data_IF_054121634540
#
_entry.id   IF_054121634540
#
_cell.length_a   1.000
_cell.length_b   1.000
_cell.length_c   1.000
_cell.angle_alpha   90.00
_cell.angle_beta   90.00
_cell.angle_gamma   90.00
#
_symmetry.space_group_name_H-M   'P 1'
#
loop_
_entity.id
_entity.type
_entity.pdbx_description
1 polymer ?
#
# COMPACT_ATOMS: atom_id res chain seq x y z
N UNK A 1 -4.46 10.84 8.53
CA UNK A 1 -3.08 10.73 7.93
C UNK A 1 -1.86 11.29 8.85
N UNK A 2 -2.43 12.74 8.56
CA UNK A 2 -1.45 13.66 9.35
C UNK A 2 -1.17 14.10 10.57
N UNK A 3 -2.07 13.18 11.43
CA UNK A 3 -1.42 13.17 12.82
C UNK A 3 -0.13 12.54 13.42
N UNK A 4 0.67 11.35 12.79
CA UNK A 4 1.35 10.49 13.43
C UNK A 4 2.97 11.34 12.87
N UNK A 5 2.97 12.17 12.33
CA UNK A 5 4.81 12.55 12.39
C UNK A 5 5.34 13.07 13.70
N UNK A 6 6.30 12.57 14.03
CA UNK A 6 6.82 12.75 15.48
C UNK A 6 6.51 14.45 15.73
N UNK A 7 6.02 14.46 16.95
CA UNK A 7 5.68 16.07 17.00
C UNK A 7 5.74 15.88 18.60
N UNK A 8 5.73 15.23 19.73
CA UNK A 8 6.55 14.99 20.88
C UNK A 8 7.09 15.02 21.32
N UNK A 9 7.77 15.08 22.66
CA UNK A 9 9.24 15.18 23.55
C UNK A 9 9.12 13.40 23.88
N UNK A 10 8.02 13.22 24.06
CA UNK A 10 7.48 11.56 24.78
C UNK A 10 8.06 10.92 23.11
N UNK A 11 7.05 11.15 22.32
CA UNK A 11 7.42 10.22 21.15
C UNK A 11 9.03 10.25 20.97
N UNK A 12 9.86 11.25 21.10
CA UNK A 12 11.15 11.35 20.76
C UNK A 12 12.19 10.43 21.81
N UNK A 13 11.27 10.33 22.97
CA UNK A 13 11.94 10.29 24.00
C UNK A 13 11.83 8.15 23.97
N UNK A 14 10.86 8.03 23.48
CA UNK A 14 10.34 6.66 22.69
C UNK A 14 11.15 6.02 21.79
N UNK A 15 11.22 6.51 20.87
CA UNK A 15 12.18 6.85 19.57
C UNK A 15 14.03 6.14 20.38
N UNK A 16 14.39 6.95 21.24
CA UNK A 16 15.50 6.57 21.41
C UNK A 16 15.97 5.61 22.22
N UNK A 17 14.55 4.98 23.23
CA UNK A 17 14.41 3.81 24.16
C UNK A 17 14.44 2.72 23.19
N UNK A 18 13.69 2.72 21.37
CA UNK A 18 13.47 1.66 21.09
C UNK A 18 14.76 1.23 20.50
N UNK A 19 15.58 2.01 19.86
CA UNK A 19 17.06 2.09 19.70
C UNK A 19 18.47 1.60 20.54
N UNK A 20 17.16 1.98 21.95
CA UNK A 20 18.70 0.93 22.38
C UNK A 20 18.57 -0.04 22.84
N UNK A 21 17.39 -0.86 22.30
CA UNK A 21 16.84 -2.40 22.75
C UNK A 21 17.73 -3.03 21.34
N UNK A 22 17.61 -2.72 20.16
CA UNK A 22 18.01 -3.06 19.22
C UNK A 22 19.34 -4.20 19.14
N UNK A 23 20.31 -3.71 19.66
CA UNK A 23 21.56 -4.37 20.04
C UNK A 23 21.13 -5.70 20.47
N UNK A 24 20.56 -5.92 21.61
CA UNK A 24 19.99 -6.62 22.36
C UNK A 24 19.47 -7.69 21.93
N UNK A 25 18.53 -7.54 20.92
CA UNK A 25 17.39 -8.29 20.15
C UNK A 25 18.40 -8.90 18.84
N UNK A 26 19.01 -7.73 18.22
CA UNK A 26 20.06 -8.53 17.21
C UNK A 26 21.22 -9.49 18.02
N UNK A 27 21.48 -9.53 19.09
CA UNK A 27 22.04 -10.68 19.72
C UNK A 27 21.91 -12.14 19.93
N UNK A 28 20.00 -11.70 20.61
CA UNK A 28 19.42 -12.66 20.66
C UNK A 28 19.21 -13.72 19.36
N UNK A 29 18.75 -12.78 18.18
CA UNK A 29 18.41 -13.04 17.08
C UNK A 29 19.75 -13.90 16.60
N UNK A 30 21.20 -12.89 16.51
CA UNK A 30 22.33 -13.98 15.80
C UNK A 30 22.68 -15.44 16.72
N UNK A 31 21.75 -15.64 17.90
CA UNK A 31 22.25 -16.72 18.70
C UNK A 31 21.01 -17.95 18.28
N UNK A 32 19.53 -17.03 17.95
CA UNK A 32 18.88 -18.20 17.71
C UNK A 32 18.99 -18.30 16.19
N UNK A 33 19.44 -17.95 15.58
CA UNK A 33 20.00 -18.24 14.15
C UNK A 33 20.81 -19.39 13.71
N UNK A 34 21.70 -19.58 14.97
CA UNK A 34 22.84 -21.17 14.52
C UNK A 34 22.03 -22.45 15.14
N UNK A 35 20.18 -22.40 15.53
CA UNK A 35 19.64 -23.45 15.91
C UNK A 35 18.34 -23.86 15.25
N UNK A 36 17.98 -22.73 15.15
CA UNK A 36 16.55 -22.34 14.06
C UNK A 36 16.45 -21.29 13.00
N UNK A 37 16.09 -21.28 12.40
CA UNK A 37 15.07 -20.30 11.45
C UNK A 37 14.88 -18.60 11.92
N UNK A 38 15.31 -17.78 11.39
CA UNK A 38 15.06 -16.47 11.59
C UNK A 38 13.52 -16.30 11.36
N UNK A 39 12.28 -15.76 12.11
CA UNK A 39 11.08 -15.59 12.02
C UNK A 39 10.89 -14.55 11.39
N UNK A 40 9.92 -13.95 10.28
CA UNK A 40 9.91 -12.76 9.76
C UNK A 40 8.55 -12.52 9.64
N UNK A 41 7.84 -11.57 9.69
CA UNK A 41 6.34 -11.87 10.20
C UNK A 41 6.06 -9.83 9.01
N UNK A 42 5.12 -9.97 8.29
CA UNK A 42 4.46 -8.65 7.54
C UNK A 42 3.19 -8.91 8.24
N UNK A 43 3.07 -7.50 8.87
CA UNK A 43 1.98 -7.14 9.53
C UNK A 43 0.94 -6.54 8.31
N UNK A 44 -0.33 -7.20 8.13
CA UNK A 44 -1.11 -6.97 7.34
C UNK A 44 -2.55 -6.29 7.80
N UNK A 45 -3.35 -5.43 7.19
CA UNK A 45 -4.14 -4.90 7.57
C UNK A 45 -5.47 -4.80 6.09
N UNK A 46 -4.70 -4.71 5.05
CA UNK A 46 -5.32 -4.60 3.60
C UNK A 46 -4.52 -5.49 2.85
N UNK A 47 -4.98 -6.44 2.30
CA UNK A 47 -4.50 -7.07 0.79
C UNK A 47 -3.99 -6.52 -0.26
N UNK A 48 -5.09 -5.39 -0.19
CA UNK A 48 -4.53 -4.18 -1.60
C UNK A 48 -3.41 -3.33 -1.65
N UNK A 49 -2.79 -3.02 -0.05
CA UNK A 49 -1.65 -2.68 -0.22
C UNK A 49 -0.29 -3.60 0.05
N UNK A 50 -1.20 -4.51 -0.36
CA UNK A 50 0.39 -5.90 -0.65
C UNK A 50 1.37 -5.57 -1.72
N UNK A 51 2.38 -5.34 -1.07
CA UNK A 51 3.45 -4.94 -2.23
C UNK A 51 4.75 -5.85 -1.79
N UNK A 52 4.92 -6.79 -0.83
CA UNK A 52 6.10 -7.25 -0.20
C UNK A 52 5.99 -9.08 -0.81
N UNK A 53 5.40 -9.39 -2.01
CA UNK A 53 5.44 -10.52 -2.68
C UNK A 53 6.73 -11.35 -3.04
N UNK A 54 7.47 -10.04 -3.73
CA UNK A 54 8.89 -10.66 -4.32
C UNK A 54 10.00 -11.00 -2.80
N UNK A 55 9.82 -9.67 -2.35
CA UNK A 55 10.56 -10.19 -1.34
C UNK A 55 10.12 -11.79 0.05
N UNK A 56 8.83 -11.10 0.59
CA UNK A 56 8.12 -12.82 1.10
C UNK A 56 8.58 -14.06 0.23
N UNK A 57 8.62 -14.09 -1.13
CA UNK A 57 9.25 -15.09 -1.56
C UNK A 57 11.23 -15.20 -1.52
N UNK A 58 11.31 -14.57 -1.84
CA UNK A 58 13.12 -14.46 -1.60
C UNK A 58 13.74 -14.40 0.19
N UNK A 59 12.75 -13.94 0.90
CA UNK A 59 13.07 -14.96 2.06
C UNK A 59 12.72 -16.65 2.37
N UNK A 60 11.25 -16.77 1.28
CA UNK A 60 11.08 -18.18 1.66
C UNK A 60 12.13 -18.99 0.97
N UNK A 61 12.63 -18.70 -0.49
CA UNK A 61 13.76 -19.30 -0.72
C UNK A 61 15.38 -19.53 0.09
N UNK A 62 15.58 -18.89 0.98
CA UNK A 62 16.69 -18.79 1.77
C UNK A 62 16.32 -19.34 2.85
N UNK A 63 17.16 -20.54 2.84
CA UNK A 63 16.85 -21.88 4.37
C UNK A 63 17.52 -21.40 5.55
N UNK A 64 17.06 -19.83 5.92
CA UNK A 64 17.62 -18.86 6.90
C UNK A 64 16.59 -18.54 7.58
N UNK A 65 15.54 -18.15 6.77
CA UNK A 65 14.06 -17.37 7.36
C UNK A 65 12.84 -18.25 7.16
N UNK A 66 11.96 -17.70 7.79
CA UNK A 66 10.88 -18.31 7.77
C UNK A 66 9.46 -17.38 8.13
N UNK A 67 9.62 -16.55 6.85
CA UNK A 67 8.55 -15.90 6.70
C UNK A 67 6.86 -16.00 6.72
N UNK A 68 6.59 -15.18 7.25
CA UNK A 68 5.06 -15.54 7.74
C UNK A 68 4.37 -14.05 7.52
N UNK A 69 2.29 -14.01 7.14
CA UNK A 69 2.26 -13.02 7.09
C UNK A 69 1.14 -12.82 8.12
N UNK A 70 1.13 -11.89 8.78
CA UNK A 70 -0.24 -11.79 10.01
C UNK A 70 -0.70 -10.98 9.90
N UNK A 71 -2.23 -11.77 9.58
CA UNK A 71 -3.27 -10.55 9.35
C UNK A 71 -4.47 -9.99 10.00
N UNK A 72 -4.21 -8.89 10.42
CA UNK A 72 -5.49 -8.04 11.65
C UNK A 72 -6.17 -7.47 10.65
N UNK A 73 -7.71 -7.22 11.89
CA UNK A 73 -8.73 -6.13 11.34
C UNK A 73 -7.82 -4.69 11.84
N UNK A 74 -8.68 -4.08 10.61
CA UNK A 74 -8.41 -2.12 10.74
C UNK A 74 -9.52 -2.04 12.21
N UNK A 75 -8.57 -1.55 13.22
CA UNK A 75 -9.63 -0.83 14.06
C UNK A 75 -10.62 -0.12 13.73
N UNK A 76 -10.31 0.94 13.10
CA UNK A 76 -11.53 1.68 12.18
C UNK A 76 -12.86 1.27 11.90
N UNK A 77 -12.53 -0.14 11.35
CA UNK A 77 -13.55 -0.51 10.95
C UNK A 77 -14.95 -1.22 11.91
N UNK A 78 -15.74 -1.16 11.50
CA UNK A 78 -17.36 -1.92 12.10
C UNK A 78 -16.78 -3.28 13.03
N UNK A 79 -17.48 -3.69 13.84
CA UNK A 79 -17.24 -5.02 14.34
C UNK A 79 -17.54 -6.05 13.32
N UNK A 80 -18.92 -5.45 12.51
CA UNK A 80 -18.78 -6.99 11.63
C UNK A 80 -18.25 -7.09 10.21
N UNK A 81 -17.78 -5.72 10.20
CA UNK A 81 -17.09 -5.37 8.81
C UNK A 81 -15.13 -6.43 9.28
N UNK A 82 -14.95 -5.88 10.42
CA UNK A 82 -13.82 -6.89 10.93
C UNK A 82 -13.48 -7.97 10.40
N UNK A 83 -14.33 -8.64 10.77
CA UNK A 83 -14.50 -10.22 10.53
C UNK A 83 -14.37 -10.61 9.48
N UNK A 84 -15.22 -10.22 8.47
CA UNK A 84 -15.35 -10.45 6.93
C UNK A 84 -13.99 -9.99 5.94
N UNK A 85 -13.50 -8.47 6.28
CA UNK A 85 -12.49 -8.12 5.59
C UNK A 85 -11.55 -8.77 6.23
N UNK A 86 -11.31 -9.08 7.16
CA UNK A 86 -10.26 -10.12 8.01
C UNK A 86 -9.91 -11.70 7.72
N UNK A 87 -11.45 -11.99 7.25
CA UNK A 87 -10.94 -13.24 6.69
C UNK A 87 -10.73 -13.43 5.25
N UNK A 88 -11.83 -12.24 4.09
CA UNK A 88 -11.11 -11.89 2.97
C UNK A 88 -9.99 -11.69 2.87
N UNK A 89 -8.79 -10.79 3.38
CA UNK A 89 -7.45 -10.75 3.07
C UNK A 89 -6.71 -12.14 3.80
N UNK A 90 -7.48 -12.78 4.69
CA UNK A 90 -6.23 -14.61 5.38
C UNK A 90 -6.75 -15.69 4.03
N UNK A 91 -7.37 -15.23 3.39
CA UNK A 91 -7.75 -16.27 2.33
C UNK A 91 -7.12 -15.92 1.02
N UNK A 92 -7.00 -14.31 0.65
CA UNK A 92 -6.43 -14.16 -0.09
C UNK A 92 -4.83 -14.96 -0.60
N UNK A 93 -4.40 -14.13 1.02
CA UNK A 93 -2.56 -14.83 1.32
C UNK A 93 -2.59 -16.51 1.01
N UNK A 94 -3.68 -17.33 1.76
CA UNK A 94 -3.75 -18.33 1.91
C UNK A 94 -3.80 -19.40 0.46
N UNK A 95 -4.85 -18.68 -0.27
CA UNK A 95 -4.75 -19.10 -1.80
C UNK A 95 -3.50 -19.15 -2.48
N UNK A 96 -2.58 -18.12 -2.04
CA UNK A 96 -1.25 -17.27 -2.84
C UNK A 96 -0.55 -18.88 -1.97
N UNK A 97 -0.57 -19.45 -1.65
CA UNK A 97 0.13 -20.48 -0.72
C UNK A 97 1.00 -20.11 0.21
N UNK A 98 0.85 -19.07 0.70
CA UNK A 98 1.48 -18.18 1.90
C UNK A 98 1.43 -18.53 3.18
N UNK A 99 2.63 -18.37 4.17
CA UNK A 99 2.04 -19.56 5.35
C UNK A 99 1.90 -17.76 6.05
N UNK A 100 0.36 -18.25 6.53
CA UNK A 100 -0.84 -16.72 7.25
C UNK A 100 -0.71 -17.41 8.43
N UNK A 101 -1.23 -16.38 9.14
CA UNK A 101 -1.51 -16.39 10.25
C UNK A 101 -2.70 -15.49 10.59
N UNK A 102 -3.88 -15.59 11.59
CA UNK A 102 -5.38 -15.64 11.70
C UNK A 102 -4.68 -14.28 12.84
N UNK A 103 -4.54 -13.29 12.91
CA UNK A 103 -4.39 -12.15 13.99
C UNK A 103 -5.62 -11.96 14.73
N UNK A 104 -6.79 -12.53 14.60
CA UNK A 104 -7.62 -12.08 15.31
C UNK A 104 -8.77 -12.92 15.83
N UNK A 105 -9.11 -13.43 16.86
CA UNK A 105 -9.78 -14.61 17.10
C UNK A 105 -10.50 -14.45 18.55
N UNK A 106 -12.00 -14.70 18.35
CA UNK A 106 -12.77 -14.49 19.82
C UNK A 106 -12.92 -12.87 19.94
N UNK A 107 -13.09 -11.83 19.39
CA UNK A 107 -12.97 -10.74 18.86
C UNK A 107 -11.62 -10.01 19.52
N UNK A 108 -10.49 -10.97 19.85
CA UNK A 108 -9.82 -10.49 20.76
C UNK A 108 -8.19 -10.31 19.62
N UNK A 109 -6.86 -9.48 19.45
CA UNK A 109 -6.26 -9.51 18.77
C UNK A 109 -5.08 -11.05 19.30
N UNK A 110 -4.33 -11.64 18.72
CA UNK A 110 -3.08 -12.53 19.08
C UNK A 110 -1.85 -11.40 19.63
N UNK A 111 -1.23 -12.00 20.55
CA UNK A 111 -0.32 -11.31 21.48
C UNK A 111 1.47 -11.47 20.29
N UNK A 112 1.75 -10.15 20.69
CA UNK A 112 3.46 -10.74 20.40
C UNK A 112 4.39 -12.11 20.78
N UNK A 113 3.70 -12.57 22.02
CA UNK A 113 4.37 -13.49 21.82
C UNK A 113 4.31 -15.04 20.97
N UNK A 114 2.52 -14.78 20.58
CA UNK A 114 1.99 -15.62 20.19
C UNK A 114 2.61 -15.95 18.28
N UNK A 115 2.95 -14.46 18.16
CA UNK A 115 3.34 -14.20 16.96
C UNK A 115 4.95 -14.78 16.68
N UNK A 116 5.36 -14.68 17.77
CA UNK A 116 7.06 -14.85 18.46
C UNK A 116 8.11 -14.52 17.27
N UNK A 117 7.81 -13.39 16.62
CA UNK A 117 8.94 -13.32 15.64
C UNK A 117 9.83 -12.01 15.52
N UNK A 118 11.29 -12.28 15.26
CA UNK A 118 12.31 -11.65 15.43
C UNK A 118 12.26 -10.46 14.49
N UNK A 119 12.02 -10.56 13.14
CA UNK A 119 11.54 -9.30 12.42
C UNK A 119 10.24 -8.76 11.95
N UNK A 120 9.77 -7.71 12.20
CA UNK A 120 8.49 -7.47 11.90
C UNK A 120 8.50 -6.35 10.74
N UNK A 121 7.52 -7.14 9.88
CA UNK A 121 7.89 -5.41 8.66
C UNK A 121 6.50 -5.32 8.43
N UNK A 122 6.15 -3.62 8.96
CA UNK A 122 4.99 -3.07 8.74
C UNK A 122 5.25 -2.21 7.36
N UNK A 123 4.44 -2.18 6.14
CA UNK A 123 4.10 -1.71 5.05
C UNK A 123 2.94 -0.40 5.55
N UNK A 124 2.55 -0.29 6.09
CA UNK A 124 1.49 0.99 6.09
C UNK A 124 2.37 1.44 7.46
N UNK A 125 2.65 3.27 7.42
CA UNK A 125 3.27 4.03 8.17
C UNK A 125 2.01 4.32 9.72
N UNK A 126 0.59 4.00 9.07
CA UNK A 126 -0.83 3.79 10.24
C UNK A 126 -1.32 2.04 10.34
N UNK A 127 -1.09 1.41 10.76
CA UNK A 127 -1.44 0.16 10.47
C UNK A 127 -2.64 -0.02 11.37
N UNK A 128 -3.29 0.98 11.60
CA UNK A 128 -4.44 0.88 12.64
C UNK A 128 -5.13 -0.70 13.25
N UNK A 129 -4.19 -0.96 13.97
CA UNK A 129 -3.88 -2.22 14.93
C UNK A 129 -3.56 -1.78 16.21
N UNK A 130 -3.76 -2.47 17.60
CA UNK A 130 -3.73 -1.52 18.69
C UNK A 130 -2.37 -1.66 19.16
N UNK A 131 -2.41 -0.45 20.14
CA UNK A 131 -0.62 -0.26 20.57
C UNK A 131 0.14 -1.65 21.17
N UNK A 132 -1.03 -2.83 21.67
CA UNK A 132 -0.30 -3.76 22.06
C UNK A 132 1.02 -4.75 20.86
N UNK A 133 0.24 -4.30 19.34
CA UNK A 133 1.37 -4.60 18.39
C UNK A 133 1.91 -3.60 17.85
N UNK A 134 1.62 -2.33 18.00
CA UNK A 134 2.43 -1.30 17.53
C UNK A 134 4.08 -1.44 17.88
N UNK A 135 5.28 -0.87 17.03
CA UNK A 135 6.53 -0.83 17.35
C UNK A 135 7.13 -0.42 18.31
N UNK A 136 6.57 0.16 19.12
CA UNK A 136 6.98 0.60 20.52
C UNK A 136 6.91 -0.96 21.58
N UNK A 137 6.06 -1.44 21.65
CA UNK A 137 5.83 -2.37 22.11
C UNK A 137 6.44 -3.82 21.91
N UNK A 138 6.53 -3.95 20.34
CA UNK A 138 7.27 -5.02 19.38
C UNK A 138 8.95 -5.34 19.40
N UNK A 139 9.18 -3.57 19.63
CA UNK A 139 10.91 -3.63 19.54
C UNK A 139 11.43 -3.87 20.79
N UNK A 140 10.51 -4.77 21.70
CA UNK A 140 11.16 -5.31 23.13
C UNK A 140 11.71 -7.12 22.52
N UNK A 141 10.98 -7.30 21.69
CA UNK A 141 11.23 -8.63 21.11
C UNK A 141 11.61 -9.12 19.69
N UNK A 142 11.76 -7.75 18.64
CA UNK A 142 11.93 -7.73 17.40
C UNK A 142 12.10 -6.31 16.79
N UNK A 143 13.21 -6.87 15.66
CA UNK A 143 13.35 -5.71 14.63
C UNK A 143 12.56 -4.94 13.99
N UNK A 144 12.51 -3.82 13.41
CA UNK A 144 11.31 -3.09 12.97
C UNK A 144 11.66 -2.64 11.99
N UNK A 145 10.71 -2.84 10.62
CA UNK A 145 11.58 -2.84 9.45
C UNK A 145 10.17 -1.69 9.26
N UNK A 146 10.27 -1.17 8.24
CA UNK A 146 9.13 -0.10 7.30
C UNK A 146 9.55 -0.68 5.77
N UNK A 147 8.65 -1.31 5.10
CA UNK A 147 8.36 -0.85 3.51
C UNK A 147 6.97 -0.25 3.33
N UNK A 148 7.27 0.96 2.15
CA UNK A 148 6.48 1.71 1.93
C UNK A 148 5.21 0.28 0.96
N UNK A 149 3.98 0.93 0.91
CA UNK A 149 2.90 0.16 0.15
C UNK A 149 2.84 0.74 -1.13
N UNK A 150 3.21 2.30 -1.03
CA UNK A 150 3.61 2.80 -2.43
C UNK A 150 4.59 3.87 -3.16
N UNK A 151 4.53 4.42 -3.59
CA UNK A 151 5.52 5.39 -4.45
C UNK A 151 5.12 6.60 -3.88
N UNK A 152 6.14 7.42 -3.18
CA UNK A 152 5.75 8.40 -1.97
C UNK A 152 5.87 9.31 -3.84
N UNK A 153 4.96 9.72 -3.95
CA UNK A 153 5.23 11.21 -4.64
C UNK A 153 4.56 12.41 -4.56
N UNK A 154 3.89 12.89 -3.27
CA UNK A 154 2.92 13.76 -3.13
C UNK A 154 4.16 14.93 -1.87
N UNK A 155 4.14 16.12 -1.89
CA UNK A 155 5.04 17.12 -1.02
C UNK A 155 4.88 17.26 0.11
N UNK A 156 4.14 16.14 0.92
CA UNK A 156 4.02 15.79 2.14
C UNK A 156 4.81 15.58 3.23
N UNK A 157 6.08 16.05 3.03
CA UNK A 157 7.40 15.98 3.34
C UNK A 157 7.19 15.53 4.81
N UNK A 158 6.80 16.17 5.72
CA UNK A 158 6.77 15.72 7.14
C UNK A 158 5.86 14.68 7.74
N UNK A 159 4.62 14.34 6.91
CA UNK A 159 4.36 13.51 6.84
C UNK A 159 4.47 11.86 6.48
N UNK A 160 5.31 12.01 5.22
CA UNK A 160 6.05 11.19 4.53
C UNK A 160 7.43 10.52 5.33
N UNK A 161 8.24 11.56 5.48
CA UNK A 161 9.21 11.08 6.14
C UNK A 161 9.53 11.20 7.19
N UNK A 162 9.00 11.95 8.38
CA UNK A 162 9.17 12.43 9.72
C UNK A 162 7.83 11.31 11.00
N UNK A 163 7.53 10.34 10.48
CA UNK A 163 6.72 9.31 11.04
C UNK A 163 7.18 8.62 12.07
N UNK A 164 6.48 8.56 13.59
CA UNK A 164 6.39 7.91 14.75
C UNK A 164 7.12 6.64 14.45
N UNK A 165 6.47 5.85 13.25
CA UNK A 165 6.75 4.64 13.21
C UNK A 165 8.54 4.57 12.44
N UNK A 166 8.32 5.38 11.09
CA UNK A 166 10.13 5.03 10.63
C UNK A 166 11.12 5.84 11.27
N UNK A 167 10.96 6.94 12.47
CA UNK A 167 12.13 7.14 13.39
C UNK A 167 12.26 6.14 14.26
N UNK A 168 10.99 5.07 14.65
CA UNK A 168 11.28 4.10 15.14
C UNK A 168 11.84 2.79 14.49
N UNK A 169 12.25 2.79 13.61
CA UNK A 169 12.52 1.17 12.79
C UNK A 169 13.98 1.38 13.02
N UNK A 170 14.71 0.02 12.97
CA UNK A 170 15.30 -0.56 13.12
C UNK A 170 16.07 -0.34 11.77
N UNK A 171 15.49 -0.83 10.55
CA UNK A 171 15.61 0.27 8.84
C UNK A 171 14.62 0.41 8.20
N UNK A 172 14.50 1.53 7.92
CA UNK A 172 13.38 2.17 6.85
C UNK A 172 13.80 1.46 5.36
N UNK A 173 13.24 0.84 4.20
CA UNK A 173 13.43 0.51 2.96
C UNK A 173 12.91 1.40 2.19
N UNK A 174 14.42 2.38 1.54
CA UNK A 174 13.88 3.44 0.66
C UNK A 174 13.19 3.51 -0.24
N UNK A 175 12.35 3.87 -1.23
CA UNK A 175 12.12 3.45 -3.02
C UNK A 175 13.64 4.23 -3.81
N UNK A 176 13.70 5.23 -3.83
CA UNK A 176 15.16 5.47 -4.30
C UNK A 176 16.23 6.55 -3.56
N UNK A 177 17.14 7.50 -3.71
CA UNK A 177 18.06 7.86 -2.81
C UNK A 177 17.45 8.96 -2.99
N UNK A 178 16.95 9.86 -3.97
CA UNK A 178 15.92 10.48 -3.43
C UNK A 178 15.22 10.76 -2.44
N UNK A 179 14.36 9.50 -2.31
CA UNK A 179 13.41 9.30 -0.99
C UNK A 179 14.64 9.31 0.29
N UNK A 180 15.59 8.75 0.25
CA UNK A 180 16.75 8.50 0.84
C UNK A 180 17.14 10.18 1.55
N UNK A 181 17.18 11.12 0.79
CA UNK A 181 17.64 12.17 1.34
C UNK A 181 16.68 13.25 1.68
N UNK A 182 15.00 12.90 1.44
CA UNK A 182 14.04 13.48 2.02
C UNK A 182 14.25 12.69 3.29
N UNK A 183 14.20 11.60 3.57
CA UNK A 183 14.35 10.98 5.20
C UNK A 183 15.95 11.59 5.78
N UNK A 184 16.89 12.09 5.17
CA UNK A 184 17.76 13.08 5.96
C UNK A 184 17.53 14.17 6.10
N UNK A 185 16.63 14.92 5.34
CA UNK A 185 16.16 16.75 5.36
C UNK A 185 15.26 16.68 6.36
N UNK A 186 14.14 15.38 6.64
CA UNK A 186 13.25 15.51 7.42
C UNK A 186 12.45 15.20 8.49
N UNK A 187 13.48 13.63 8.32
CA UNK A 187 13.13 12.70 9.25
C UNK A 187 14.06 12.89 10.92
N UNK A 188 13.62 13.25 12.03
CA UNK A 188 14.22 13.00 13.19
C UNK A 188 15.54 12.10 13.33
N UNK A 189 15.79 11.42 12.58
CA UNK A 189 16.72 10.11 12.12
C UNK A 189 18.01 10.81 11.24
N UNK A 190 17.75 11.92 10.84
CA UNK A 190 18.64 12.30 9.46
C UNK A 190 19.21 11.55 8.81
N UNK A 191 18.35 9.84 8.30
CA UNK A 191 18.30 9.01 7.89
C UNK A 191 19.14 7.54 7.94
N UNK A 192 19.82 7.86 9.48
CA UNK A 192 20.58 6.65 9.60
C UNK A 192 20.20 5.52 9.26
N UNK A 193 18.88 5.14 9.71
CA UNK A 193 18.20 4.07 9.47
C UNK A 193 18.01 3.68 7.91
N UNK A 194 18.14 4.33 7.17
CA UNK A 194 17.68 3.81 5.72
C UNK A 194 18.04 3.57 4.94
N UNK A 195 17.48 2.73 3.98
CA UNK A 195 18.32 1.76 2.84
C UNK A 195 17.41 1.93 1.53
N UNK A 196 18.69 2.18 0.97
CA UNK A 196 17.53 2.57 -1.03
C UNK A 196 17.60 0.44 -1.09
N UNK A 197 16.43 0.48 -1.05
CA UNK A 197 16.53 -0.81 -1.81
C UNK A 197 15.19 -0.90 -3.22
N UNK A 198 14.56 0.36 -3.69
CA UNK A 198 13.33 0.06 -4.29
C UNK A 198 12.30 -0.57 -3.85
N UNK A 199 11.11 -0.21 -4.53
CA UNK A 199 10.42 -0.51 -3.85
C UNK A 199 9.68 -2.53 -5.15
N UNK A 200 9.90 -3.41 -3.51
CA UNK A 200 9.46 -4.79 -3.89
C UNK A 200 8.18 -4.84 -4.61
N UNK A 201 7.37 -3.91 -4.80
CA UNK A 201 6.18 -4.20 -5.69
C UNK A 201 6.68 -3.88 -7.05
N UNK A 202 7.65 -3.08 -7.69
CA UNK A 202 7.88 -2.96 -8.87
C UNK A 202 8.68 -4.24 -9.30
N UNK A 203 9.15 -4.93 -8.72
CA UNK A 203 9.33 -6.89 -9.17
C UNK A 203 8.85 -7.63 -10.18
N UNK A 204 7.24 -7.10 -9.65
CA UNK A 204 6.14 -7.69 -10.57
C UNK A 204 6.29 -7.38 -12.31
N UNK A 205 6.99 -6.43 -12.46
CA UNK A 205 7.27 -5.63 -13.79
C UNK A 205 8.63 -6.72 -14.77
N UNK A 206 9.62 -7.50 -13.70
CA UNK A 206 10.64 -8.16 -14.23
C UNK A 206 10.14 -9.84 -13.98
N UNK A 207 9.24 -10.19 -13.05
CA UNK A 207 9.09 -11.78 -13.31
C UNK A 207 7.93 -12.22 -14.16
N UNK A 208 7.17 -11.23 -14.87
CA UNK A 208 6.52 -11.94 -16.08
C UNK A 208 6.93 -11.18 -17.76
N UNK A 209 6.82 -12.29 -18.38
CA UNK A 209 7.40 -12.17 -19.77
C UNK A 209 6.10 -10.82 -20.33
N UNK A 210 6.59 -10.05 -21.30
CA UNK A 210 6.15 -9.65 -22.26
C UNK A 210 4.78 -10.29 -22.77
N UNK A 211 3.31 -9.65 -22.49
CA UNK A 211 2.12 -10.50 -22.54
C UNK A 211 1.89 -9.46 -23.89
N UNK A 212 2.24 -9.86 -25.40
CA UNK A 212 1.98 -9.61 -26.43
C UNK A 212 0.20 -10.28 -26.27
N UNK A 213 -0.74 -9.37 -26.39
CA UNK A 213 -2.32 -9.20 -26.40
C UNK A 213 -2.27 -9.49 -27.90
N UNK A 214 -2.25 -10.51 -28.84
CA UNK A 214 -2.30 -11.10 -30.18
C UNK A 214 -3.38 -10.16 -30.98
N UNK A 215 -4.11 -9.20 -30.55
CA UNK A 215 -5.05 -8.39 -30.91
C UNK A 215 -4.80 -6.95 -31.23
N UNK A 216 -4.68 -6.82 -32.11
CA UNK A 216 -4.19 -4.93 -32.56
C UNK A 216 -5.18 -3.69 -31.69
N UNK A 217 -6.08 -4.10 -30.98
CA UNK A 217 -6.80 -2.83 -30.32
C UNK A 217 -6.15 -2.69 -29.04
N UNK A 218 -6.19 -1.13 -28.74
CA UNK A 218 -5.70 -0.52 -27.91
C UNK A 218 -5.89 -0.58 -26.26
N UNK A 219 -5.44 -0.65 -25.39
CA UNK A 219 -6.24 -0.79 -24.12
C UNK A 219 -6.02 0.52 -23.42
N UNK A 220 -6.88 1.42 -23.29
CA UNK A 220 -6.27 2.84 -22.14
C UNK A 220 -7.24 2.50 -20.73
N UNK A 221 -6.33 1.87 -19.37
CA UNK A 221 -7.05 2.19 -18.26
C UNK A 221 -7.55 3.62 -18.08
N UNK A 222 -8.52 4.36 -16.81
CA UNK A 222 -9.13 4.97 -16.75
C UNK A 222 -8.80 4.76 -14.64
N UNK A 223 -8.40 5.67 -14.40
CA UNK A 223 -8.11 4.80 -12.56
C UNK A 223 -8.35 6.38 -12.07
N UNK A 224 -9.55 6.78 -11.85
CA UNK A 224 -9.68 7.89 -10.60
C UNK A 224 -9.34 7.24 -9.31
N UNK A 225 -8.67 8.80 -8.52
CA UNK A 225 -8.81 8.87 -7.64
C UNK A 225 -10.23 8.92 -6.37
N UNK A 226 -9.69 8.23 -5.24
CA UNK A 226 -11.08 8.73 -4.37
C UNK A 226 -11.32 9.96 -3.56
N UNK A 227 -10.14 11.05 -3.35
CA UNK A 227 -10.40 12.02 -2.83
C UNK A 227 -10.90 13.17 -3.70
N UNK A 228 -12.24 13.97 -3.57
CA UNK A 228 -12.24 14.78 -4.48
C UNK A 228 -12.53 16.00 -3.36
N UNK A 229 -11.93 16.96 -4.63
CA UNK A 229 -11.79 18.13 -4.42
C UNK A 229 -12.41 18.99 -3.31
N UNK A 230 -12.40 19.64 -2.33
CA UNK A 230 -12.88 20.49 -1.60
C UNK A 230 -13.76 19.85 -0.39
N UNK A 231 -14.21 18.39 -0.38
CA UNK A 231 -14.17 17.55 0.65
C UNK A 231 -13.29 16.66 1.33
N UNK A 232 -12.22 16.28 0.68
CA UNK A 232 -11.12 15.86 1.54
C UNK A 232 -9.57 16.47 1.55
N UNK A 233 -8.88 16.24 2.62
CA UNK A 233 -7.51 16.89 3.04
C UNK A 233 -6.35 16.73 2.12
N UNK A 234 -6.90 15.78 1.08
CA UNK A 234 -6.00 16.24 -0.48
C UNK A 234 -6.24 16.19 -2.31
N UNK A 235 -7.38 16.27 -1.99
CA UNK A 235 -8.31 16.47 -3.51
C UNK A 235 -7.74 16.31 -4.53
N UNK A 236 -7.22 15.17 -5.05
CA UNK A 236 -6.63 14.51 -6.37
C UNK A 236 -7.52 14.29 -7.23
N UNK A 237 -8.57 13.85 -6.82
CA UNK A 237 -9.61 13.77 -7.51
C UNK A 237 -10.24 14.39 -8.59
N UNK A 238 -10.56 13.57 -9.53
CA UNK A 238 -11.35 14.73 -10.93
C UNK A 238 -12.58 13.84 -11.57
N UNK A 239 -12.83 12.61 -10.52
CA UNK A 239 -13.81 12.09 -11.38
C UNK A 239 -15.11 13.01 -11.06
N UNK A 240 -15.87 13.67 -10.61
CA UNK A 240 -17.04 14.65 -10.57
C UNK A 240 -17.20 15.32 -12.27
N UNK A 241 -15.59 15.64 -12.79
CA UNK A 241 -16.06 16.61 -13.75
C UNK A 241 -15.66 15.51 -15.24
N UNK A 242 -14.75 14.21 -14.89
CA UNK A 242 -14.50 13.48 -16.11
C UNK A 242 -15.60 12.21 -16.02
N UNK A 243 -16.37 11.66 -14.85
CA UNK A 243 -16.84 10.29 -15.59
C UNK A 243 -17.34 10.02 -16.37
N UNK A 244 -18.46 11.15 -16.69
CA UNK A 244 -19.70 11.15 -18.26
C UNK A 244 -18.60 11.08 -19.03
N UNK A 245 -17.56 12.14 -19.50
CA UNK A 245 -16.64 12.42 -20.53
C UNK A 245 -15.99 11.02 -20.71
N UNK A 246 -15.66 10.22 -19.39
CA UNK A 246 -14.57 9.52 -20.26
C UNK A 246 -15.64 7.95 -20.73
N UNK A 247 -16.52 7.83 -19.95
CA UNK A 247 -17.55 6.56 -20.17
C UNK A 247 -18.09 6.95 -21.62
N UNK A 248 -18.57 8.35 -22.19
CA UNK A 248 -18.76 8.77 -23.45
C UNK A 248 -17.94 7.96 -24.64
N UNK A 249 -16.50 8.77 -24.15
CA UNK A 249 -15.66 8.22 -24.80
C UNK A 249 -15.57 6.63 -24.95
N UNK A 250 -15.73 5.55 -24.26
CA UNK A 250 -15.85 4.29 -24.13
C UNK A 250 -16.71 3.87 -25.21
N UNK A 251 -18.45 4.48 -25.27
CA UNK A 251 -18.80 4.47 -26.08
C UNK A 251 -18.86 4.61 -27.50
N UNK A 252 -17.67 5.95 -27.98
CA UNK A 252 -18.29 5.91 -29.09
C UNK A 252 -16.91 5.83 -29.64
N UNK A 253 -15.64 5.39 -28.94
CA UNK A 253 -14.32 4.88 -29.44
C UNK A 253 -14.24 3.05 -29.44
N UNK A 254 -15.42 2.52 -30.04
CA UNK A 254 -15.45 0.98 -29.89
C UNK A 254 -13.55 -0.07 -30.04
N UNK A 255 -13.11 0.78 -30.86
CA UNK A 255 -12.06 0.03 -31.19
C UNK A 255 -11.15 0.34 -30.05
N UNK A 256 -11.80 0.47 -28.98
CA UNK A 256 -10.50 1.30 -27.99
C UNK A 256 -11.01 0.24 -26.91
N UNK A 257 -10.28 -0.62 -26.24
CA UNK A 257 -10.43 -1.08 -25.10
C UNK A 257 -10.30 -0.04 -24.01
N UNK A 258 -11.31 -0.06 -22.53
CA UNK A 258 -11.38 0.51 -21.59
C UNK A 258 -11.46 0.00 -20.63
N UNK A 259 -10.51 0.21 -19.45
CA UNK A 259 -10.78 -0.11 -18.19
C UNK A 259 -10.51 0.66 -17.17
N UNK A 260 -11.93 0.32 -16.84
CA UNK A 260 -12.59 1.34 -15.47
C UNK A 260 -11.76 0.80 -13.91
N UNK A 261 -10.72 1.67 -13.50
CA UNK A 261 -10.10 0.95 -12.60
C UNK A 261 -9.89 2.39 -11.05
N UNK A 262 -10.75 2.23 -10.60
CA UNK A 262 -11.29 3.52 -9.82
C UNK A 262 -10.46 2.63 -8.74
N UNK A 263 -10.08 4.08 -7.90
CA UNK A 263 -9.14 3.76 -6.34
C UNK A 263 -10.53 3.02 -5.46
N UNK A 264 -10.40 1.85 -4.78
CA UNK A 264 -11.24 1.52 -3.76
C UNK A 264 -12.15 1.87 -3.14
N UNK A 265 -11.42 2.83 -2.20
CA UNK A 265 -12.65 4.25 -1.70
C UNK A 265 -13.42 4.95 -2.32
N UNK A 266 -13.32 4.83 -3.58
CA UNK A 266 -14.48 6.21 -4.59
C UNK A 266 -15.62 5.72 -4.10
N UNK A 267 -15.89 4.65 -4.26
CA UNK A 267 -17.39 3.69 -4.27
C UNK A 267 -17.99 4.15 -2.96
N UNK A 268 -17.31 4.47 -1.66
CA UNK A 268 -17.77 4.58 -0.42
C UNK A 268 -17.97 6.23 -0.37
N UNK A 269 -16.89 6.81 -0.42
CA UNK A 269 -16.35 8.18 -0.67
C UNK A 269 -17.90 9.45 -1.58
N UNK A 270 -18.10 8.64 -2.61
CA UNK A 270 -19.37 9.27 -3.52
C UNK A 270 -19.99 9.53 -2.94
N UNK A 271 -20.66 8.29 -2.22
CA UNK A 271 -21.45 8.48 -1.20
C UNK A 271 -21.82 9.08 0.03
N UNK A 272 -20.85 9.17 0.75
CA UNK A 272 -20.35 10.08 1.66
C UNK A 272 -20.50 11.37 1.71
N UNK A 273 -20.23 11.48 0.59
CA UNK A 273 -19.95 13.25 0.33
C UNK A 273 -21.23 13.98 -0.13
N UNK A 274 -22.25 12.55 -0.35
CA UNK A 274 -23.50 12.84 -1.35
C UNK A 274 -23.43 13.34 -2.99
N UNK A 275 -22.48 13.35 -3.24
CA UNK A 275 -22.22 13.27 -4.92
C UNK A 275 -23.03 12.54 -5.73
N UNK A 276 -23.52 11.33 -5.43
CA UNK A 276 -24.09 10.41 -5.78
C UNK A 276 -24.45 9.10 -5.12
N UNK A 277 -25.73 8.70 -5.32
CA UNK A 277 -26.70 7.91 -4.22
C UNK A 277 -26.10 6.39 -4.22
N UNK A 278 -25.78 5.60 -4.00
CA UNK A 278 -25.79 4.12 -3.41
C UNK A 278 -26.03 3.56 -4.97
N UNK A 279 -27.27 3.89 -5.56
CA UNK A 279 -27.82 3.23 -6.31
C UNK A 279 -27.31 3.82 -8.01
N UNK A 280 -26.82 5.06 -7.88
CA UNK A 280 -26.59 5.61 -8.97
C UNK A 280 -25.00 5.33 -9.06
N UNK A 281 -24.73 5.17 -8.32
CA UNK A 281 -22.86 4.40 -7.89
C UNK A 281 -22.53 3.14 -8.60
N UNK A 282 -23.84 1.94 -8.07
CA UNK A 282 -23.63 0.85 -8.37
C UNK A 282 -24.11 0.78 -10.00
N UNK A 283 -25.04 1.45 -10.48
CA UNK A 283 -25.87 1.35 -12.24
C UNK A 283 -24.16 2.16 -12.67
N UNK A 284 -23.76 2.81 -12.23
CA UNK A 284 -22.39 3.31 -13.04
C UNK A 284 -21.05 2.41 -13.08
N UNK A 285 -21.30 2.07 -11.87
CA UNK A 285 -19.67 0.75 -12.06
C UNK A 285 -19.91 -0.12 -13.21
N UNK A 286 -21.41 -1.06 -12.80
CA UNK A 286 -21.64 -1.93 -13.60
C UNK A 286 -22.08 -1.49 -15.30
N UNK A 287 -22.57 -0.42 -15.58
CA UNK A 287 -22.67 0.24 -16.77
C UNK A 287 -21.30 -0.16 -17.48
N UNK A 288 -20.18 -0.01 -16.89
CA UNK A 288 -18.99 -0.75 -17.60
C UNK A 288 -18.96 -2.19 -18.16
N UNK A 289 -19.35 -2.64 -17.61
CA UNK A 289 -19.25 -4.38 -17.73
C UNK A 289 -20.18 -4.37 -19.36
N UNK A 290 -21.06 -3.66 -19.28
CA UNK A 290 -22.05 -3.95 -20.18
C UNK A 290 -21.61 -3.24 -21.66
N UNK A 291 -20.61 -2.52 -21.41
CA UNK A 291 -19.99 -1.93 -22.87
C UNK A 291 -18.91 -3.53 -23.80
N UNK A 292 -19.42 -3.48 -24.90
CA UNK A 292 -18.77 -4.61 -25.69
C UNK A 292 -17.09 -4.13 -25.58
N UNK A 293 -16.66 -3.28 -25.35
CA UNK A 293 -15.29 -2.71 -25.33
C UNK A 293 -14.89 -1.99 -23.76
N UNK A 294 -15.62 -2.42 -22.64
CA UNK A 294 -15.60 -1.57 -21.30
C UNK A 294 -15.22 -2.88 -20.48
N UNK A 295 -14.68 -2.41 -19.52
CA UNK A 295 -14.33 -3.68 -18.30
C UNK A 295 -14.42 -2.53 -16.56
N UNK A 296 -15.04 -3.29 -15.87
CA UNK A 296 -14.60 -2.69 -14.28
C UNK A 296 -13.52 -3.46 -13.87
N UNK A 297 -12.83 -2.82 -13.46
CA UNK A 297 -11.23 -3.80 -12.66
C UNK A 297 -11.24 -3.29 -11.39
N UNK A 298 -12.04 -4.26 -10.02
CA UNK A 298 -11.73 -3.75 -8.92
C UNK A 298 -10.59 -4.83 -8.22
N UNK A 299 -9.79 -5.17 -8.92
CA UNK A 299 -8.67 -6.37 -8.26
C UNK A 299 -7.79 -5.53 -7.61
N UNK A 300 -6.71 -5.63 -6.49
CA UNK A 300 -5.92 -5.19 -5.60
C UNK A 300 -4.97 -5.86 -6.59
N UNK A 301 -4.43 -6.59 -7.82
CA UNK A 301 -3.48 -6.62 -8.33
C UNK A 301 -3.40 -6.22 -9.90
N UNK A 302 -3.33 -4.85 -10.13
CA UNK A 302 -3.41 -4.68 -11.27
C UNK A 302 -2.24 -4.81 -11.82
N UNK A 303 -1.03 -4.54 -11.48
CA UNK A 303 0.30 -4.65 -12.32
C UNK A 303 -0.13 -5.61 -14.21
N UNK A 304 -0.62 -6.71 -13.67
CA UNK A 304 -1.24 -7.19 -14.89
C UNK A 304 -2.24 -6.39 -15.91
N UNK A 305 -2.78 -5.65 -15.19
CA UNK A 305 -3.50 -4.85 -16.22
C UNK A 305 -2.60 -3.87 -16.74
N UNK A 306 -1.72 -3.22 -15.96
CA UNK A 306 -0.84 -2.30 -16.79
C UNK A 306 -0.12 -2.59 -17.51
N UNK A 307 0.33 -4.05 -17.69
CA UNK A 307 0.91 -4.43 -18.44
C UNK A 307 0.59 -4.18 -20.16
N UNK A 308 -0.59 -4.62 -19.67
CA UNK A 308 -1.37 -5.45 -21.03
C UNK A 308 -1.95 -3.73 -21.68
N UNK A 309 -2.16 -2.83 -20.68
CA UNK A 309 -2.56 -1.48 -21.35
C UNK A 309 -1.42 -0.78 -22.11
N UNK A 310 -2.42 0.47 -23.40
CA UNK A 310 -1.58 1.11 -23.86
C UNK A 310 -1.37 2.55 -23.05
N UNK A 311 -2.01 2.67 -21.94
CA UNK A 311 -2.44 3.95 -22.02
C UNK A 311 -2.77 3.91 -20.82
N UNK A 312 -2.37 5.19 -19.46
CA UNK A 312 -3.04 5.68 -18.50
C UNK A 312 -3.15 6.79 -18.20
N UNK A 313 -4.66 6.88 -18.24
CA UNK A 313 -5.59 8.12 -17.67
C UNK A 313 -5.74 8.23 -16.26
N UNK A 314 -4.76 9.39 -15.24
CA UNK A 314 -4.95 8.95 -13.77
C UNK A 314 -5.07 10.23 -13.04
N UNK A 315 -5.81 10.42 -11.82
CA UNK A 315 -5.24 11.06 -11.08
C UNK A 315 -4.52 11.07 -9.41
N UNK A 316 -4.35 9.72 -9.34
CA UNK A 316 -3.45 8.89 -8.30
C UNK A 316 -2.11 8.76 -8.59
N UNK A 317 -1.73 9.56 -7.47
CA UNK A 317 -0.38 9.67 -7.51
C UNK A 317 0.77 8.62 -7.60
N UNK A 318 0.35 7.59 -7.05
CA UNK A 318 0.91 6.29 -6.93
C UNK A 318 1.32 5.88 -8.27
N UNK A 319 -0.12 6.20 -8.95
CA UNK A 319 -0.35 5.12 -10.11
C UNK A 319 0.94 5.73 -11.35
N UNK A 320 1.27 7.13 -11.54
CA UNK A 320 1.78 8.09 -11.83
C UNK A 320 3.70 7.27 -11.32
N UNK A 321 3.69 6.62 -10.79
CA UNK A 321 4.84 6.29 -10.47
C UNK A 321 4.98 4.61 -10.89
N UNK A 322 4.12 3.96 -10.60
CA UNK A 322 3.82 2.30 -10.81
C UNK A 322 3.23 2.35 -12.24
N UNK A 323 3.17 2.96 -13.05
CA UNK A 323 3.37 2.99 -14.51
C UNK A 323 4.09 3.00 -15.26
N UNK A 324 5.28 4.25 -14.46
CA UNK A 324 6.35 4.06 -15.39
C UNK A 324 7.10 2.96 -15.82
N UNK A 325 7.02 2.10 -15.60
CA UNK A 325 7.72 0.65 -15.81
C UNK A 325 7.56 0.09 -17.06
N UNK A 326 6.36 0.78 -18.01
CA UNK A 326 5.07 0.22 -18.58
C UNK A 326 5.66 1.17 -20.23
N UNK A 327 6.26 1.81 -19.50
CA UNK A 327 7.27 2.93 -20.95
C UNK A 327 6.02 3.30 -21.54
N UNK A 328 4.95 3.27 -21.48
CA UNK A 328 4.05 3.43 -22.12
C UNK A 328 2.90 5.02 -21.70
N UNK A 329 2.07 5.91 -22.02
CA UNK A 329 1.75 7.09 -21.98
C UNK A 329 1.46 7.29 -21.13
N UNK A 330 1.19 8.47 -20.02
CA UNK A 330 0.01 8.63 -19.25
C UNK A 330 -0.78 9.95 -19.00
N UNK A 331 -1.61 10.01 -19.16
CA UNK A 331 -2.10 10.80 -19.27
C UNK A 331 -3.00 11.32 -17.65
N UNK A 332 -2.30 12.93 -17.18
CA UNK A 332 -2.07 13.28 -15.43
C UNK A 332 -3.33 13.88 -15.88
N UNK A 333 -4.63 13.56 -15.19
CA UNK A 333 -5.50 14.96 -14.66
C UNK A 333 -5.08 15.65 -13.61
N UNK A 334 -5.21 16.90 -13.72
CA UNK A 334 -4.75 17.44 -12.32
C UNK A 334 -5.92 18.62 -12.28
N UNK A 335 -6.65 18.85 -11.01
CA UNK A 335 -7.89 19.34 -9.91
C UNK A 335 -7.43 20.89 -9.67
N UNK A 336 -7.97 21.96 -9.92
CA UNK A 336 -7.51 23.27 -9.55
C UNK A 336 -7.23 23.09 -7.80
N UNK A 337 -7.90 22.52 -7.41
CA UNK A 337 -7.84 22.29 -5.70
C UNK A 337 -6.94 21.24 -5.20
N UNK A 338 -6.35 20.48 -6.65
CA UNK A 338 -5.09 19.87 -5.68
C UNK A 338 -4.08 20.51 -4.85
N UNK A 339 -4.31 20.16 -3.51
CA UNK A 339 -3.23 20.46 -2.66
C UNK A 339 -1.97 19.94 -3.12
N UNK A 340 -1.12 20.57 -4.01
CA UNK A 340 -0.08 20.68 -4.95
C UNK A 340 0.72 19.27 -4.07
N UNK A 341 1.27 18.30 -4.48
CA UNK A 341 1.83 17.43 -3.75
C UNK A 341 3.17 16.60 -4.28
N UNK A 342 3.11 16.83 -6.04
CA UNK A 342 4.22 16.15 -6.73
C UNK A 342 5.13 17.19 -6.60
N UNK A 343 6.17 16.26 -6.68
CA UNK A 343 7.94 17.13 -6.98
C UNK A 343 7.38 17.25 -8.06
N UNK A 344 8.11 18.61 -8.86
CA UNK A 344 8.32 18.61 -10.27
C UNK A 344 9.52 17.33 -10.50
#
# INVERSE_FOLDING_TARGET
YFRNHLKTMTELLQVKLIHKRYPNVINRIRLKSKKSKITIAFFVTQKQLWGCQSLYNAFLMNKLFDPIVVVFPNNEDAINSKIETTQNNYSYFLDKGMNVIYGYDDEEYITLSEISSDIIFYDQPCPHIPESLMWFEASKYSLICYIPYGYKVAGFYQAHFNMYLQNSCWTVFAESDWHKQQFENYGARNGDNVIVSGLPKLDEYSNSGVICTGDNSKTIIWAPHWSISGKSSIGFSTFEYNYKFFYNCAINYKKINWIFKPHQRLRYYLEDVCFMSRKEIDNYYESWGFLPNGEFADDAEYFSLFRKSDALITDCGSFLAEYLPTKNPILYLKSDNNTAGYNE
#
